data_IF_028401746111
#
_entry.id   IF_028401746111
#
_cell.length_a   1.000
_cell.length_b   1.000
_cell.length_c   1.000
_cell.angle_alpha   90.00
_cell.angle_beta   90.00
_cell.angle_gamma   90.00
#
_symmetry.space_group_name_H-M   'P 1'
#
loop_
_entity.id
_entity.type
_entity.pdbx_description
1 polymer ?
#
# COMPACT_ATOMS: atom_id res chain seq x y z
N UNK A 1 22.57 -0.61 -13.29
CA UNK A 1 22.33 0.38 -12.91
C UNK A 1 21.45 0.52 -12.16
N UNK A 2 21.86 1.45 -11.18
CA UNK A 2 20.71 1.30 -9.96
C UNK A 2 19.57 1.32 -10.48
N UNK A 3 18.36 0.62 -10.89
CA UNK A 3 17.35 0.98 -10.11
C UNK A 3 16.81 1.70 -9.63
N UNK A 4 15.76 2.95 -9.94
CA UNK A 4 15.13 3.88 -8.85
C UNK A 4 14.74 2.59 -7.72
N UNK A 5 14.65 3.34 -6.73
CA UNK A 5 13.64 2.86 -5.86
C UNK A 5 12.42 3.08 -5.88
N UNK A 6 11.48 2.62 -5.75
CA UNK A 6 10.43 2.85 -5.54
C UNK A 6 9.77 2.94 -3.68
N UNK A 7 9.04 4.11 -3.95
CA UNK A 7 8.62 4.34 -2.21
C UNK A 7 7.02 3.99 -2.41
N UNK A 8 7.11 3.19 -1.42
CA UNK A 8 5.84 2.14 -0.91
C UNK A 8 5.72 2.89 0.10
N UNK A 9 4.07 3.83 0.79
CA UNK A 9 3.65 3.52 2.27
C UNK A 9 2.84 2.33 2.23
N UNK A 10 3.09 1.78 3.23
CA UNK A 10 2.74 0.29 3.87
C UNK A 10 1.39 1.22 5.57
N UNK A 11 0.23 0.69 4.83
CA UNK A 11 -0.72 1.14 6.31
C UNK A 11 -1.44 -0.62 6.61
N UNK A 12 -1.49 -0.72 7.58
CA UNK A 12 -1.70 -2.04 8.23
C UNK A 12 -1.88 -1.60 9.81
N UNK A 13 -3.28 -1.79 10.34
CA UNK A 13 -3.14 -1.58 11.77
C UNK A 13 -2.86 -2.58 13.18
N UNK A 14 -2.17 -3.99 12.97
CA UNK A 14 -1.85 -4.91 12.98
C UNK A 14 -0.43 -4.60 13.08
N UNK A 15 0.32 -4.79 14.18
CA UNK A 15 1.64 -4.20 14.39
C UNK A 15 2.45 -5.48 13.35
N UNK A 16 2.40 -6.57 13.72
CA UNK A 16 3.33 -7.73 13.15
C UNK A 16 2.90 -7.99 12.00
N UNK A 17 1.84 -7.59 11.64
CA UNK A 17 1.74 -8.07 9.90
C UNK A 17 1.63 -6.83 9.63
N UNK A 18 1.93 -5.17 9.86
CA UNK A 18 2.62 -4.34 9.37
C UNK A 18 4.22 -4.27 9.03
N UNK A 19 4.66 -4.52 10.19
CA UNK A 19 6.18 -5.04 9.90
C UNK A 19 6.75 -5.61 9.29
N UNK A 20 5.46 -7.33 8.65
CA UNK A 20 6.02 -8.19 7.72
C UNK A 20 5.59 -7.82 6.32
N UNK A 21 5.11 -6.91 6.18
CA UNK A 21 4.74 -6.11 4.79
C UNK A 21 6.31 -5.02 4.60
N UNK A 22 6.47 -4.56 5.85
CA UNK A 22 7.56 -3.41 5.53
C UNK A 22 9.03 -4.19 5.54
N UNK A 23 9.28 -5.53 6.14
CA UNK A 23 10.20 -6.37 5.49
C UNK A 23 10.28 -6.92 4.33
N UNK A 24 9.15 -7.47 3.87
CA UNK A 24 9.20 -7.98 2.47
C UNK A 24 9.59 -6.80 1.72
N UNK A 25 9.26 -5.57 1.33
CA UNK A 25 9.12 -4.74 0.81
C UNK A 25 10.98 -3.88 0.69
N UNK A 26 11.58 -4.23 1.85
CA UNK A 26 12.19 -3.29 2.46
C UNK A 26 13.36 -4.27 1.59
N UNK A 27 13.38 -5.83 1.56
CA UNK A 27 14.31 -6.61 1.17
C UNK A 27 13.87 -6.62 -0.37
N UNK A 28 13.12 -6.04 -0.94
CA UNK A 28 12.94 -6.06 -2.19
C UNK A 28 13.59 -4.68 -3.44
N UNK A 29 14.08 -3.64 -2.19
CA UNK A 29 14.93 -2.68 -2.31
C UNK A 29 13.90 -1.27 -2.28
N UNK A 30 12.74 -1.62 -2.04
CA UNK A 30 12.04 -0.17 -1.58
C UNK A 30 12.31 0.48 -0.87
N UNK A 31 11.69 2.01 -0.74
CA UNK A 31 11.83 3.03 0.55
C UNK A 31 10.73 2.77 0.96
N UNK A 32 10.69 2.69 2.14
CA UNK A 32 9.34 2.31 2.91
C UNK A 32 8.97 2.95 3.93
N UNK A 33 7.69 4.06 3.86
CA UNK A 33 6.93 4.12 5.22
C UNK A 33 5.96 3.74 5.87
N UNK A 34 5.56 3.93 6.75
CA UNK A 34 4.25 2.60 7.54
C UNK A 34 3.47 3.56 7.98
N UNK A 35 2.43 3.55 8.13
CA UNK A 35 1.39 3.86 9.02
C UNK A 35 0.07 2.93 9.29
N UNK A 36 -0.13 3.19 10.91
CA UNK A 36 -1.53 2.23 11.39
C UNK A 36 -2.51 2.65 11.36
N UNK A 37 -3.07 3.75 10.76
CA UNK A 37 -4.39 4.20 10.25
C UNK A 37 -4.21 5.21 8.94
N UNK A 38 -5.73 5.03 8.37
CA UNK A 38 -5.74 6.20 7.35
C UNK A 38 -5.34 7.23 7.68
N UNK A 39 -5.73 7.90 8.45
CA UNK A 39 -5.20 9.31 9.04
C UNK A 39 -3.79 9.69 8.70
N UNK A 40 -2.99 8.65 9.79
CA UNK A 40 -1.38 9.13 9.63
C UNK A 40 -1.03 9.15 8.20
N UNK A 41 -1.73 8.28 7.27
CA UNK A 41 -1.36 7.73 5.82
C UNK A 41 -1.59 8.97 5.19
N UNK A 42 -2.41 9.54 5.25
CA UNK A 42 -2.77 10.79 4.88
C UNK A 42 -1.76 12.03 5.15
N UNK A 43 -1.32 11.74 5.99
CA UNK A 43 -0.47 12.96 6.71
C UNK A 43 0.47 12.38 6.02
N UNK A 44 1.46 11.15 6.15
CA UNK A 44 2.36 10.76 5.41
C UNK A 44 2.44 11.11 3.97
N UNK A 45 1.43 11.12 3.27
CA UNK A 45 1.69 11.50 1.55
C UNK A 45 1.33 12.55 1.60
N UNK A 46 0.98 13.57 1.90
CA UNK A 46 0.80 14.87 2.25
C UNK A 46 2.50 15.82 2.38
N UNK A 47 3.11 14.86 3.60
CA UNK A 47 4.75 15.36 3.89
C UNK A 47 6.18 14.52 2.97
N UNK A 48 5.65 13.58 2.28
CA UNK A 48 6.50 12.84 1.48
C UNK A 48 6.05 12.36 -0.14
N UNK A 49 5.84 13.41 -0.87
CA UNK A 49 6.00 13.43 -2.39
C UNK A 49 6.15 12.33 -2.76
N UNK A 50 7.38 11.93 -2.51
CA UNK A 50 8.39 11.00 -3.21
C UNK A 50 7.38 9.44 -2.78
N UNK A 51 6.75 9.48 -2.32
CA UNK A 51 5.90 8.18 -2.38
C UNK A 51 5.20 7.92 -3.56
N UNK A 52 5.12 6.61 -4.01
CA UNK A 52 4.24 6.52 -5.50
C UNK A 52 3.72 5.64 -5.26
N UNK A 53 4.04 4.75 -4.20
CA UNK A 53 2.81 3.73 -3.88
C UNK A 53 2.03 3.63 -2.41
N UNK A 54 0.79 3.65 -2.45
CA UNK A 54 0.13 2.93 -1.37
C UNK A 54 -0.36 1.61 -1.29
N UNK A 55 -0.47 0.93 -0.40
CA UNK A 55 -0.07 -0.54 0.21
C UNK A 55 -1.42 -0.46 1.42
N UNK A 56 -2.37 -0.59 1.45
CA UNK A 56 -2.96 -1.02 2.57
C UNK A 56 -3.94 -1.99 2.66
N UNK A 57 -4.34 -2.35 3.87
CA UNK A 57 -5.47 -3.34 4.49
C UNK A 57 -6.68 -2.98 4.08
N UNK A 58 -7.50 -3.59 3.45
CA UNK A 58 -8.96 -2.92 3.60
C UNK A 58 -9.17 -3.18 5.12
N UNK A 59 -9.31 -3.98 5.36
CA UNK A 59 -9.88 -4.21 7.18
C UNK A 59 -9.29 -3.57 7.77
N UNK A 60 -9.63 -2.44 8.02
CA UNK A 60 -8.90 -1.62 9.72
C UNK A 60 -9.94 -0.66 10.27
N UNK A 61 -10.19 -0.97 11.35
CA UNK A 61 -10.86 0.34 12.32
C UNK A 61 -10.72 1.95 11.84
N UNK A 62 -11.99 2.26 11.43
CA UNK A 62 -11.88 3.92 11.27
C UNK A 62 -12.12 3.70 10.33
N UNK A 63 -11.39 4.48 9.41
CA UNK A 63 -10.93 4.84 8.59
C UNK A 63 -10.34 3.22 7.74
N UNK A 64 -11.71 2.52 6.44
CA UNK A 64 -11.31 1.31 5.51
C UNK A 64 -10.42 1.80 4.27
N UNK A 65 -9.48 0.58 4.29
CA UNK A 65 -8.31 1.11 3.02
C UNK A 65 -9.09 1.62 1.77
N UNK A 66 -10.20 1.17 1.60
CA UNK A 66 -11.06 1.34 0.52
C UNK A 66 -11.08 3.09 0.28
N UNK A 67 -11.91 3.63 2.01
CA UNK A 67 -12.14 4.43 2.06
C UNK A 67 -10.59 5.54 1.97
N UNK A 68 -9.43 5.15 2.13
CA UNK A 68 -8.30 5.32 2.31
C UNK A 68 -7.64 6.05 0.77
N UNK A 69 -7.60 4.91 -0.02
CA UNK A 69 -7.20 4.75 -1.28
C UNK A 69 -8.39 5.78 -1.73
N UNK A 70 -9.35 6.22 -1.62
CA UNK A 70 -10.56 7.17 -2.57
C UNK A 70 -9.74 8.48 -2.01
N UNK A 71 -9.40 8.70 -0.67
CA UNK A 71 -9.15 9.96 -0.18
C UNK A 71 -7.36 10.29 -0.59
N UNK A 72 -6.75 9.02 -0.95
CA UNK A 72 -5.68 9.32 -1.22
C UNK A 72 -5.59 9.58 -2.83
N UNK A 73 -6.30 9.23 -3.40
CA UNK A 73 -6.14 9.50 -5.07
C UNK A 73 -7.13 10.60 -5.30
N UNK A 74 -7.44 11.36 -4.58
CA UNK A 74 -8.27 12.56 -4.68
C UNK A 74 -6.98 13.52 -4.35
N UNK A 75 -5.49 13.38 -3.29
CA UNK A 75 -4.81 14.04 -2.81
C UNK A 75 -3.46 13.68 -3.76
N UNK A 76 -3.59 12.47 -4.89
CA UNK A 76 -2.49 11.76 -5.40
C UNK A 76 -2.72 11.54 -6.20
N UNK A 77 -3.64 11.76 -7.82
CA UNK A 77 -4.31 11.37 -9.00
C UNK A 77 -3.38 9.88 -9.42
N UNK A 78 -1.96 10.67 -9.35
CA UNK A 78 -1.31 9.45 -10.04
C UNK A 78 -0.71 8.17 -9.02
N UNK A 79 -0.95 8.31 -7.63
CA UNK A 79 -0.71 7.46 -6.98
C UNK A 79 -1.31 6.00 -7.01
N UNK A 80 -0.23 4.79 -7.61
CA UNK A 80 -0.74 3.45 -7.72
C UNK A 80 -1.34 2.98 -6.46
N UNK A 81 -2.23 2.47 -6.20
CA UNK A 81 -2.80 1.74 -4.80
C UNK A 81 -2.86 0.22 -5.51
N UNK A 82 -2.53 -0.03 -4.36
CA UNK A 82 -2.51 -1.48 -3.97
C UNK A 82 -3.43 -1.56 -2.12
N UNK A 83 -4.39 -2.70 -2.70
CA UNK A 83 -5.46 -2.78 -1.39
C UNK A 83 -4.68 -4.49 -1.27
N UNK A 84 -5.35 -5.15 -0.12
CA UNK A 84 -4.81 -6.38 0.08
C UNK A 84 -5.62 -6.15 1.22
N UNK A 85 -6.67 -7.64 1.42
CA UNK A 85 -7.02 -8.62 2.30
C UNK A 85 -7.09 -9.84 2.44
N UNK A 86 -7.63 -10.59 3.37
CA UNK A 86 -7.21 -12.04 3.36
C UNK A 86 -9.00 -12.70 3.45
N UNK A 87 -10.00 -11.74 3.17
CA UNK A 87 -11.46 -11.75 3.18
C UNK A 87 -12.03 -11.69 2.05
N UNK A 88 -11.46 -10.73 1.30
CA UNK A 88 -12.54 -10.61 -0.18
C UNK A 88 -11.75 -10.53 -1.25
N UNK A 89 -12.73 -10.80 -2.69
CA UNK A 89 -12.43 -11.04 -3.73
C UNK A 89 -11.69 -9.90 -4.29
N UNK A 90 -11.46 -9.68 -5.69
CA UNK A 90 -10.80 -8.84 -6.54
C UNK A 90 -11.90 -7.93 -7.29
N UNK A 91 -13.31 -8.56 -7.12
CA UNK A 91 -14.89 -8.33 -7.80
C UNK A 91 -14.92 -6.87 -6.58
N UNK A 92 -14.43 -7.17 -5.50
CA UNK A 92 -15.26 -5.83 -3.93
C UNK A 92 -14.07 -4.98 -4.42
N UNK A 93 -13.23 -4.99 -5.35
CA UNK A 93 -12.12 -3.49 -5.18
C UNK A 93 -12.46 -2.88 -6.56
N UNK A 94 -12.20 -1.24 -6.34
CA UNK A 94 -12.40 -0.83 -7.83
C UNK A 94 -11.58 -1.38 -8.95
N UNK A 95 -12.06 -1.08 -10.04
CA UNK A 95 -11.21 -1.52 -11.19
C UNK A 95 -9.67 -1.39 -11.29
N UNK A 96 -9.22 0.37 -10.91
CA UNK A 96 -8.31 0.94 -10.92
C UNK A 96 -7.27 0.60 -9.78
N UNK A 97 -7.64 -0.40 -8.90
CA UNK A 97 -6.98 -0.40 -7.98
C UNK A 97 -6.31 -2.16 -8.06
N UNK A 98 -4.83 -2.48 -7.37
CA UNK A 98 -4.16 -3.97 -7.78
C UNK A 98 -5.08 -4.31 -6.15
N UNK A 99 -4.97 -5.87 -6.67
CA UNK A 99 -5.62 -6.15 -5.61
C UNK A 99 -4.71 -7.21 -4.73
N UNK A 100 -3.86 -7.48 -3.68
CA UNK A 100 -2.64 -8.84 -3.31
C UNK A 100 -3.53 -9.59 -2.27
N UNK A 101 -4.00 -10.28 -2.41
CA UNK A 101 -4.54 -11.64 -1.60
C UNK A 101 -3.68 -11.60 -0.38
N UNK A 102 -3.93 -11.83 0.80
CA UNK A 102 -3.33 -12.56 2.21
C UNK A 102 -3.61 -14.19 2.02
N UNK A 103 -2.68 -14.79 2.77
CA UNK A 103 -1.11 -14.86 2.64
C UNK A 103 -0.27 -13.96 1.63
N UNK A 104 0.51 -13.63 1.96
CA UNK A 104 1.05 -12.47 0.81
C UNK A 104 2.19 -13.62 0.00
N UNK A 105 2.29 -13.72 -1.15
CA UNK A 105 3.49 -13.88 -1.92
C UNK A 105 4.42 -13.00 -2.01
N UNK A 106 5.83 -13.23 -1.32
CA UNK A 106 6.59 -12.11 -1.90
C UNK A 106 6.69 -11.79 -3.74
N UNK A 107 6.54 -12.40 -4.65
CA UNK A 107 6.66 -12.16 -6.25
C UNK A 107 5.75 -11.55 -6.51
N UNK A 108 4.07 -12.01 -5.48
CA UNK A 108 2.79 -10.96 -6.05
C UNK A 108 3.00 -9.77 -5.58
N UNK A 109 3.60 -9.07 -4.13
CA UNK A 109 3.76 -8.03 -3.74
C UNK A 109 4.97 -7.42 -4.68
N UNK A 110 5.84 -8.35 -5.16
CA UNK A 110 7.09 -7.55 -6.01
C UNK A 110 6.89 -6.67 -7.19
N UNK A 111 5.51 -7.83 -8.14
CA UNK A 111 5.05 -7.47 -9.21
C UNK A 111 3.95 -6.16 -8.98
N UNK A 112 3.44 -5.95 -7.63
CA UNK A 112 2.24 -5.22 -7.48
C UNK A 112 2.84 -3.75 -6.95
N UNK A 113 4.04 -3.89 -6.22
CA UNK A 113 5.01 -2.66 -6.04
C UNK A 113 6.10 -1.82 -6.64
N UNK A 114 6.67 -3.14 -7.69
CA UNK A 114 7.43 -2.52 -8.46
C UNK A 114 7.26 -1.52 -9.70
N UNK A 115 6.27 -2.55 -10.23
CA UNK A 115 5.86 -1.92 -11.66
C UNK A 115 4.76 -0.70 -11.56
N UNK A 116 5.22 0.73 -11.39
CA UNK A 116 4.56 1.65 -11.21
C UNK A 116 4.70 2.80 -12.48
N UNK A 117 2.93 2.25 -13.12
CA UNK A 117 3.03 2.86 -13.93
C UNK A 117 1.13 2.56 -14.88
#
# INVERSE_FOLDING_TARGET
MPVSKVAVLVVEDVPQVRATAVRIMQDLGCTVFDAYNGHQALKLLQAHPEIQVLFADIRMPGMSGTELAEAAQRLRPDLKIVLTSGYIGPRDVPADVTFVPKPWRVATIAEAVTKVH
#
